data_IF_766692171779
#
_entry.id   IF_766692171779
#
_cell.length_a   1.000
_cell.length_b   1.000
_cell.length_c   1.000
_cell.angle_alpha   90.00
_cell.angle_beta   90.00
_cell.angle_gamma   90.00
#
_symmetry.space_group_name_H-M   'P 1'
#
loop_
_entity.id
_entity.type
_entity.pdbx_description
1 polymer ?
#
# COMPACT_ATOMS: atom_id res chain seq x y z
N UNK A 1 -56.92 -21.95 69.93
CA UNK A 1 -57.48 -20.83 69.39
C UNK A 1 -57.79 -20.55 68.59
N UNK A 2 -58.85 -20.15 67.82
CA UNK A 2 -59.11 -20.20 66.52
C UNK A 2 -58.37 -18.86 66.04
N UNK A 3 -57.98 -18.76 64.79
CA UNK A 3 -57.37 -17.15 64.63
C UNK A 3 -58.20 -15.82 64.75
N UNK A 4 -59.45 -16.06 64.17
CA UNK A 4 -60.47 -15.21 64.30
C UNK A 4 -60.77 -14.88 65.89
N UNK A 5 -60.07 -15.52 67.23
CA UNK A 5 -59.64 -15.25 68.54
C UNK A 5 -59.33 -14.02 68.88
N UNK A 6 -58.32 -13.61 68.06
CA UNK A 6 -57.36 -12.97 68.33
C UNK A 6 -57.06 -11.65 67.36
N UNK A 7 -58.44 -11.06 66.91
CA UNK A 7 -58.58 -9.89 66.32
C UNK A 7 -59.42 -8.60 66.65
N UNK A 8 -58.45 -8.32 67.62
CA UNK A 8 -59.40 -7.61 68.19
C UNK A 8 -59.38 -6.13 67.44
N UNK A 9 -60.72 -5.73 67.05
CA UNK A 9 -61.15 -4.81 66.66
C UNK A 9 -60.80 -4.21 65.15
N UNK A 10 -59.52 -4.94 64.44
CA UNK A 10 -59.65 -4.49 62.70
C UNK A 10 -60.32 -5.47 61.73
N UNK A 11 -61.54 -5.16 61.51
CA UNK A 11 -62.37 -6.12 60.37
C UNK A 11 -61.55 -6.40 59.45
N UNK A 12 -61.79 -7.61 58.54
CA UNK A 12 -61.22 -7.63 57.54
C UNK A 12 -61.02 -6.67 56.00
N UNK A 13 -61.78 -5.85 56.32
CA UNK A 13 -61.64 -4.41 55.94
C UNK A 13 -60.86 -3.92 55.83
N UNK A 14 -60.33 -3.28 56.96
CA UNK A 14 -58.95 -2.56 57.68
C UNK A 14 -57.50 -3.33 57.10
N UNK A 15 -57.58 -4.91 57.22
CA UNK A 15 -56.54 -6.11 56.75
C UNK A 15 -56.57 -5.57 55.51
N UNK A 16 -57.74 -5.85 54.78
CA UNK A 16 -57.42 -5.99 53.53
C UNK A 16 -56.96 -4.45 52.84
N UNK A 17 -57.61 -3.16 53.18
CA UNK A 17 -57.00 -1.93 52.79
C UNK A 17 -55.77 -1.96 53.01
N UNK A 18 -55.03 -2.26 54.17
CA UNK A 18 -53.76 -2.55 54.75
C UNK A 18 -52.84 -2.97 53.74
N UNK A 19 -53.24 -3.81 53.05
CA UNK A 19 -52.70 -4.83 52.52
C UNK A 19 -52.46 -4.45 50.57
N UNK A 20 -53.62 -3.50 50.92
CA UNK A 20 -54.25 -3.24 49.21
C UNK A 20 -52.77 -1.87 48.99
N UNK A 21 -52.98 -0.84 50.30
CA UNK A 21 -52.27 0.14 50.06
C UNK A 21 -50.62 0.04 50.31
N UNK A 22 -49.99 -1.28 51.15
CA UNK A 22 -48.96 -1.98 51.04
C UNK A 22 -47.81 -2.45 49.30
N UNK A 23 -49.50 -3.13 49.09
CA UNK A 23 -49.02 -3.63 47.52
C UNK A 23 -49.14 -2.78 46.60
N UNK A 24 -50.26 -1.76 46.79
CA UNK A 24 -50.01 -0.19 45.56
C UNK A 24 -48.62 0.26 46.03
N UNK A 25 -47.90 0.73 47.24
CA UNK A 25 -46.91 1.43 47.43
C UNK A 25 -45.90 0.49 47.00
N UNK A 26 -45.64 -0.95 47.49
CA UNK A 26 -44.59 -1.88 46.62
C UNK A 26 -44.33 -1.76 45.24
N UNK A 27 -45.76 -1.94 44.23
CA UNK A 27 -45.84 -1.52 42.90
C UNK A 27 -45.10 -0.06 42.81
N UNK A 28 -45.16 0.97 43.25
CA UNK A 28 -44.84 2.21 43.35
C UNK A 28 -43.31 2.35 43.75
N UNK A 29 -42.87 1.76 44.19
CA UNK A 29 -41.28 1.79 44.30
C UNK A 29 -40.54 0.85 43.07
N UNK A 30 -41.34 -0.23 42.46
CA UNK A 30 -41.06 -0.53 41.61
C UNK A 30 -41.47 0.00 40.23
N UNK A 31 -42.30 0.70 40.10
CA UNK A 31 -42.38 1.19 39.15
C UNK A 31 -41.94 2.91 38.76
N UNK A 32 -40.72 3.21 39.84
CA UNK A 32 -39.44 4.06 39.83
C UNK A 32 -38.58 3.69 39.29
N UNK A 33 -38.51 2.51 39.57
CA UNK A 33 -36.66 1.74 39.09
C UNK A 33 -37.61 0.98 37.41
N UNK A 34 -37.39 1.61 36.44
CA UNK A 34 -37.36 1.32 35.18
C UNK A 34 -37.27 -0.37 35.23
N UNK A 35 -38.31 -1.29 35.22
CA UNK A 35 -38.41 -2.14 34.71
C UNK A 35 -37.25 -2.79 33.68
N UNK A 36 -36.56 -3.60 34.37
CA UNK A 36 -35.55 -3.73 33.30
C UNK A 36 -35.72 -4.46 32.32
N UNK A 37 -36.98 -5.94 32.47
CA UNK A 37 -37.43 -6.31 31.32
C UNK A 37 -38.44 -6.13 30.24
N UNK A 38 -38.39 -4.63 30.53
CA UNK A 38 -39.63 -3.86 29.65
C UNK A 38 -38.90 -2.87 28.78
N UNK A 39 -37.62 -2.72 29.53
CA UNK A 39 -36.51 -2.05 28.98
C UNK A 39 -35.77 -3.01 27.76
N UNK A 40 -35.10 -4.06 27.85
CA UNK A 40 -34.65 -5.11 27.19
C UNK A 40 -35.59 -5.65 26.35
N UNK A 41 -36.40 -5.76 26.31
CA UNK A 41 -38.10 -5.91 25.18
C UNK A 41 -38.10 -4.44 24.69
N UNK A 42 -38.08 -3.88 24.86
CA UNK A 42 -37.98 -2.33 24.21
C UNK A 42 -36.82 -2.31 23.18
N UNK A 43 -35.84 -2.56 23.81
CA UNK A 43 -34.32 -2.41 22.81
C UNK A 43 -34.15 -3.46 21.89
N UNK A 44 -34.37 -4.84 22.73
CA UNK A 44 -34.27 -5.75 21.16
C UNK A 44 -35.48 -5.55 20.00
N UNK A 45 -37.19 -4.97 20.37
CA UNK A 45 -37.47 -4.40 19.09
C UNK A 45 -36.99 -3.18 18.75
N UNK A 46 -36.57 -2.11 18.73
CA UNK A 46 -35.78 -1.50 18.43
C UNK A 46 -34.76 -1.90 17.39
N UNK A 47 -33.89 -2.63 17.92
CA UNK A 47 -32.57 -3.42 17.29
C UNK A 47 -32.77 -4.41 16.33
N UNK A 48 -33.83 -5.01 16.15
CA UNK A 48 -34.72 -5.98 15.49
C UNK A 48 -35.30 -5.29 14.15
N UNK A 49 -35.86 -4.35 14.61
CA UNK A 49 -36.43 -2.93 12.84
C UNK A 49 -35.74 -2.86 12.77
N UNK A 50 -34.50 -2.40 13.13
CA UNK A 50 -33.06 -1.27 12.70
C UNK A 50 -32.08 -3.09 11.75
N UNK A 51 -32.20 -3.97 12.02
CA UNK A 51 -32.29 -4.91 11.43
C UNK A 51 -32.81 -5.27 10.07
N UNK A 52 -34.06 -5.61 10.40
CA UNK A 52 -34.76 -5.36 9.13
C UNK A 52 -34.75 -4.27 8.22
N UNK A 53 -34.94 -3.33 8.58
CA UNK A 53 -34.58 -2.30 7.79
C UNK A 53 -33.04 -2.20 7.05
N UNK A 54 -32.33 -2.62 7.79
CA UNK A 54 -30.98 -2.41 7.39
C UNK A 54 -31.34 -3.96 5.87
N UNK A 55 -32.07 -5.06 6.45
CA UNK A 55 -32.11 -5.96 5.10
C UNK A 55 -32.20 -5.47 3.90
N UNK A 56 -33.22 -4.51 4.28
CA UNK A 56 -34.62 -4.22 3.56
C UNK A 56 -33.76 -2.88 2.48
N UNK A 57 -33.33 -2.10 2.93
CA UNK A 57 -31.93 -1.63 2.00
C UNK A 57 -31.30 -2.47 1.37
N UNK A 58 -30.93 -3.66 2.18
CA UNK A 58 -29.59 -3.90 1.31
C UNK A 58 -30.10 -4.82 0.18
N UNK A 59 -30.89 -5.09 0.13
CA UNK A 59 -32.14 -6.08 -0.60
C UNK A 59 -32.47 -4.75 -2.25
N UNK A 60 -33.06 -4.06 -1.70
CA UNK A 60 -33.07 -2.68 -2.80
C UNK A 60 -31.67 -2.69 -3.92
N UNK A 61 -30.73 -2.18 -2.76
CA UNK A 61 -29.36 -2.18 -3.37
C UNK A 61 -29.34 -3.40 -4.27
N UNK A 62 -29.28 -4.47 -3.98
CA UNK A 62 -28.81 -5.56 -5.07
C UNK A 62 -30.23 -5.38 -6.28
N UNK A 63 -30.73 -4.74 -6.30
CA UNK A 63 -32.14 -4.56 -7.14
C UNK A 63 -33.54 -5.89 -7.11
N UNK A 64 -33.75 -6.23 -5.63
CA UNK A 64 -34.58 -7.04 -5.28
C UNK A 64 -36.20 -6.31 -4.83
N UNK A 65 -37.09 -6.75 -4.70
CA UNK A 65 -38.12 -6.45 -3.81
C UNK A 65 -38.42 -4.73 -3.78
N UNK A 66 -38.37 -4.44 -5.24
CA UNK A 66 -38.54 -2.94 -5.95
C UNK A 66 -39.84 -2.73 -6.21
N UNK A 67 -40.54 -3.36 -6.12
CA UNK A 67 -41.80 -2.84 -5.99
C UNK A 67 -42.85 -2.09 -5.02
N UNK A 68 -42.66 -1.89 -3.80
CA UNK A 68 -42.46 -0.92 -2.66
C UNK A 68 -42.04 -0.03 -3.29
N UNK A 69 -41.34 0.72 -3.79
CA UNK A 69 -40.24 1.80 -3.91
C UNK A 69 -41.45 2.86 -4.73
N UNK A 70 -41.36 4.23 -4.62
CA UNK A 70 -42.34 5.35 -5.76
C UNK A 70 -40.92 5.18 -6.44
N UNK A 71 -41.22 5.84 -7.75
CA UNK A 71 -40.66 6.62 -8.80
C UNK A 71 -39.31 7.22 -8.30
N UNK A 72 -39.43 8.08 -7.64
CA UNK A 72 -38.63 9.25 -6.90
C UNK A 72 -37.40 8.34 -6.35
N UNK A 73 -38.03 7.41 -5.31
CA UNK A 73 -37.29 7.08 -4.59
C UNK A 73 -36.58 5.60 -5.21
N UNK A 74 -36.63 5.09 -6.64
CA UNK A 74 -36.19 4.32 -7.71
C UNK A 74 -34.98 5.36 -8.17
N UNK A 75 -35.64 6.30 -8.69
CA UNK A 75 -33.73 6.99 -9.02
C UNK A 75 -33.17 7.64 -8.36
N UNK A 76 -33.26 7.85 -6.89
CA UNK A 76 -32.48 8.10 -6.05
C UNK A 76 -31.71 6.65 -5.50
N UNK A 77 -31.64 5.64 -5.95
CA UNK A 77 -31.28 4.40 -5.41
C UNK A 77 -30.29 4.48 -6.63
N UNK A 78 -30.91 4.71 -8.30
CA UNK A 78 -29.94 4.17 -9.09
C UNK A 78 -29.02 5.69 -9.00
N UNK A 79 -29.23 6.77 -9.10
CA UNK A 79 -27.91 7.42 -8.45
C UNK A 79 -27.09 7.22 -7.53
N UNK A 80 -27.27 6.78 -6.32
CA UNK A 80 -26.41 5.96 -5.11
C UNK A 80 -25.73 5.31 -6.41
N UNK A 81 -26.49 4.64 -6.59
CA UNK A 81 -25.48 2.93 -7.21
C UNK A 81 -24.95 3.41 -8.68
N UNK A 82 -24.96 4.48 -9.09
CA UNK A 82 -24.22 5.05 -10.42
C UNK A 82 -23.36 5.97 -9.74
N UNK A 83 -22.86 6.71 -8.10
CA UNK A 83 -22.33 7.25 -8.13
C UNK A 83 -20.93 6.57 -7.40
N UNK A 84 -21.86 5.83 -6.33
CA UNK A 84 -21.01 4.81 -5.81
C UNK A 84 -19.77 3.72 -6.59
N UNK A 85 -20.68 3.12 -7.71
CA UNK A 85 -20.01 2.46 -8.45
C UNK A 85 -18.94 3.59 -9.10
N UNK A 86 -18.58 4.72 -9.75
CA UNK A 86 -17.91 5.71 -10.20
C UNK A 86 -17.20 5.50 -9.92
N UNK A 87 -17.45 5.75 -8.19
CA UNK A 87 -16.37 6.02 -6.85
C UNK A 87 -15.18 4.64 -7.08
N UNK A 88 -15.77 3.88 -7.18
CA UNK A 88 -15.22 2.24 -6.61
C UNK A 88 -14.23 2.04 -8.44
N UNK A 89 -14.98 2.23 -9.90
CA UNK A 89 -13.73 2.48 -10.73
C UNK A 89 -13.18 3.40 -10.68
N UNK A 90 -13.05 4.27 -9.77
CA UNK A 90 -12.20 5.32 -9.93
C UNK A 90 -11.00 5.35 -9.08
N UNK A 91 -11.19 4.43 -8.18
CA UNK A 91 -10.06 4.04 -7.21
C UNK A 91 -9.41 2.86 -7.22
N UNK A 92 -10.61 1.68 -8.06
CA UNK A 92 -9.78 0.87 -8.71
C UNK A 92 -8.75 0.73 -10.01
N UNK A 93 -8.82 1.96 -10.50
CA UNK A 93 -8.31 2.69 -11.83
C UNK A 93 -6.88 3.20 -11.35
N UNK A 94 -6.70 3.95 -9.56
CA UNK A 94 -5.95 4.79 -9.25
C UNK A 94 -4.82 3.64 -9.04
N UNK A 95 -5.46 2.57 -8.13
CA UNK A 95 -4.34 1.68 -7.73
C UNK A 95 -3.66 1.02 -8.49
N UNK A 96 -4.29 0.57 -9.76
CA UNK A 96 -3.56 0.20 -10.52
C UNK A 96 -2.35 0.89 -11.12
N UNK A 97 -3.01 2.44 -11.49
CA UNK A 97 -1.86 3.33 -12.38
C UNK A 97 -0.87 3.57 -10.91
N UNK A 98 -0.88 3.46 -9.91
CA UNK A 98 -0.19 3.63 -8.76
C UNK A 98 0.66 2.23 -8.85
N UNK A 99 0.36 0.90 -8.92
CA UNK A 99 1.20 -0.25 -9.04
C UNK A 99 2.04 -0.10 -10.38
N UNK A 100 1.78 0.04 -11.49
CA UNK A 100 2.28 0.87 -12.92
C UNK A 100 3.63 1.25 -12.17
N UNK A 101 3.01 2.79 -11.94
CA UNK A 101 4.23 3.66 -12.09
C UNK A 101 5.28 3.15 -10.63
N UNK A 102 5.12 2.45 -9.71
CA UNK A 102 5.81 1.62 -9.03
C UNK A 102 7.12 0.58 -9.70
N UNK A 103 6.05 0.02 -10.53
CA UNK A 103 7.10 -0.74 -11.24
C UNK A 103 7.91 -0.48 -12.25
N UNK A 104 7.43 0.38 -12.48
CA UNK A 104 8.00 1.27 -13.97
C UNK A 104 9.64 1.70 -13.42
N UNK A 105 9.19 2.13 -11.97
CA UNK A 105 9.98 3.14 -11.53
C UNK A 105 11.41 1.85 -10.79
N UNK A 106 10.57 0.67 -10.44
CA UNK A 106 11.99 -0.38 -10.26
C UNK A 106 12.70 -0.91 -11.11
N UNK A 107 11.86 -0.96 -12.53
CA UNK A 107 12.29 -1.74 -13.96
C UNK A 107 13.60 -0.67 -14.21
N UNK A 108 13.57 0.68 -14.40
CA UNK A 108 14.51 1.80 -14.52
C UNK A 108 15.62 1.91 -13.71
N UNK A 109 15.43 1.52 -12.49
CA UNK A 109 16.36 1.20 -10.98
C UNK A 109 17.65 -0.03 -11.72
N UNK A 110 16.42 -1.24 -11.73
CA UNK A 110 17.39 -2.26 -12.48
C UNK A 110 18.28 -1.96 -13.36
N UNK A 111 17.59 -1.72 -14.43
CA UNK A 111 18.14 -1.40 -15.32
C UNK A 111 19.50 -0.12 -15.53
N UNK A 112 19.43 0.88 -14.70
CA UNK A 112 20.79 1.29 -14.55
C UNK A 112 21.99 0.88 -13.92
N UNK A 113 21.19 0.22 -12.74
CA UNK A 113 22.13 -1.01 -11.79
C UNK A 113 22.68 -2.07 -13.44
N UNK A 114 21.73 -2.72 -14.09
CA UNK A 114 22.66 -3.69 -14.63
C UNK A 114 23.90 -2.99 -15.22
N UNK A 115 22.88 -2.32 -16.48
CA UNK A 115 24.20 -1.23 -16.89
C UNK A 115 25.34 -0.87 -16.29
N UNK A 116 25.80 -0.47 -14.87
CA UNK A 116 26.64 -0.23 -14.18
C UNK A 116 27.40 -1.20 -14.27
N UNK A 117 27.02 -2.57 -13.74
CA UNK A 117 27.42 -4.24 -13.74
C UNK A 117 28.29 -4.63 -14.78
N UNK A 118 27.30 -4.09 -15.84
CA UNK A 118 28.20 -4.99 -17.23
C UNK A 118 29.53 -3.86 -17.35
N UNK A 119 29.59 -2.41 -17.27
CA UNK A 119 30.44 -1.88 -17.54
C UNK A 119 31.76 -2.47 -16.52
N UNK A 120 31.29 -2.37 -15.20
CA UNK A 120 32.51 -3.35 -14.38
C UNK A 120 32.95 -4.31 -14.72
N UNK A 121 32.13 -5.23 -15.02
CA UNK A 121 32.69 -6.45 -15.68
C UNK A 121 33.31 -6.54 -17.17
N UNK A 122 33.50 -5.45 -18.27
CA UNK A 122 34.06 -5.32 -19.25
C UNK A 122 35.43 -4.89 -18.60
N UNK A 123 35.49 -3.94 -17.37
CA UNK A 123 36.48 -2.80 -17.03
C UNK A 123 37.58 -4.31 -16.34
N UNK A 124 36.95 -4.66 -15.35
CA UNK A 124 38.06 -5.97 -14.40
C UNK A 124 38.22 -6.88 -15.74
N UNK A 125 37.52 -7.38 -16.97
CA UNK A 125 37.89 -8.31 -17.69
C UNK A 125 39.13 -7.83 -18.62
N UNK A 126 39.08 -6.11 -19.10
CA UNK A 126 40.02 -5.43 -19.54
C UNK A 126 41.43 -5.34 -18.49
N UNK A 127 41.31 -5.00 -17.53
CA UNK A 127 42.43 -5.34 -16.39
C UNK A 127 43.09 -6.41 -16.21
N UNK A 128 42.46 -7.72 -16.36
CA UNK A 128 43.06 -8.80 -16.54
C UNK A 128 43.84 -8.92 -17.16
N UNK A 129 43.28 -8.60 -18.68
CA UNK A 129 44.07 -8.54 -20.16
C UNK A 129 45.12 -8.27 -19.75
N UNK A 130 45.15 -6.92 -19.75
CA UNK A 130 46.58 -5.76 -19.46
C UNK A 130 47.50 -7.11 -18.31
N UNK A 131 46.74 -7.37 -17.21
CA UNK A 131 48.17 -7.99 -16.30
C UNK A 131 48.58 -9.37 -16.61
N UNK A 132 47.78 -9.93 -17.45
CA UNK A 132 48.51 -11.23 -18.38
C UNK A 132 49.46 -10.74 -18.97
N UNK A 133 48.75 -9.39 -19.66
CA UNK A 133 50.10 -8.90 -20.70
C UNK A 133 51.26 -8.70 -20.19
N UNK A 134 51.49 -8.11 -19.12
CA UNK A 134 52.50 -7.48 -18.18
C UNK A 134 53.84 -8.41 -17.92
N UNK A 135 53.46 -9.58 -17.97
CA UNK A 135 54.75 -11.07 -17.95
C UNK A 135 55.57 -11.19 -19.30
N UNK A 136 54.89 -10.98 -20.23
CA UNK A 136 55.83 -11.33 -21.54
C UNK A 136 56.62 -9.86 -22.43
N UNK A 137 56.25 -8.71 -22.10
CA UNK A 137 56.40 -7.35 -22.24
C UNK A 137 58.39 -6.98 -21.35
N UNK A 138 58.09 -8.04 -19.99
CA UNK A 138 59.20 -7.93 -19.10
C UNK A 138 60.19 -8.83 -19.40
N UNK A 139 59.93 -9.81 -20.41
CA UNK A 139 61.08 -10.76 -20.67
C UNK A 139 61.36 -9.92 -22.33
N UNK A 140 60.63 -9.80 -22.95
CA UNK A 140 60.99 -9.26 -24.48
C UNK A 140 61.99 -7.82 -24.10
N UNK A 141 62.31 -7.03 -23.18
CA UNK A 141 62.83 -5.84 -23.16
C UNK A 141 64.43 -6.72 -22.63
N UNK A 142 64.36 -8.74 -21.85
CA UNK A 142 65.66 -8.66 -21.62
C UNK A 142 66.27 -9.16 -22.78
N UNK A 143 65.65 -9.81 -23.75
CA UNK A 143 66.65 -10.57 -25.28
C UNK A 143 67.15 -9.44 -26.19
N UNK A 144 66.96 -7.75 -26.07
CA UNK A 144 67.74 -7.30 -26.97
C UNK A 144 68.56 -6.34 -26.17
N UNK A 145 69.55 -6.77 -24.88
CA UNK A 145 70.20 -6.57 -23.99
C UNK A 145 71.11 -7.07 -24.26
N UNK A 146 72.02 -7.93 -24.82
CA UNK A 146 73.23 -9.03 -25.01
C UNK A 146 73.99 -8.59 -26.34
N UNK A 147 74.30 -7.52 -26.51
CA UNK A 147 75.36 -7.31 -28.09
C UNK A 147 76.46 -6.44 -26.94
N UNK A 148 78.18 -6.90 -26.37
CA UNK A 148 78.84 -5.87 -26.04
C UNK A 148 79.08 -4.49 -27.20
N UNK A 149 78.70 -3.59 -26.85
CA UNK A 149 79.27 -2.39 -27.20
C UNK A 149 80.75 -1.80 -27.26
N UNK A 150 81.37 -2.64 -28.15
CA UNK A 150 82.93 -2.46 -28.52
C UNK A 150 83.53 -0.80 -28.51
N UNK A 151 84.08 -0.73 -27.65
CA UNK A 151 84.91 1.05 -27.93
C UNK A 151 85.06 1.41 -28.81
N UNK A 152 85.00 2.52 -30.16
CA UNK A 152 86.09 2.82 -30.76
C UNK A 152 85.88 4.19 -31.06
N UNK A 153 87.31 5.15 -29.93
CA UNK A 153 87.17 6.23 -30.33
C UNK A 153 87.61 6.56 -31.15
N UNK A 154 86.84 7.38 -32.71
CA UNK A 154 87.58 8.41 -33.09
C UNK A 154 86.67 9.52 -34.23
N UNK A 155 86.36 10.87 -33.78
CA UNK A 155 86.79 11.53 -34.61
C UNK A 155 85.69 12.05 -35.54
N UNK A 156 84.78 13.47 -35.31
CA UNK A 156 84.10 13.97 -36.37
C UNK A 156 84.47 14.13 -37.69
N UNK A 157 83.92 14.20 -38.88
CA UNK A 157 83.40 14.85 -39.33
C UNK A 157 82.11 15.08 -40.09
N UNK A 158 81.21 16.39 -39.81
CA UNK A 158 79.50 16.62 -40.74
C UNK A 158 80.02 16.42 -42.27
N UNK A 159 78.98 16.29 -43.21
CA UNK A 159 78.09 17.60 -43.23
C UNK A 159 76.76 16.89 -43.49
N UNK A 160 76.12 18.16 -43.53
CA UNK A 160 74.51 18.96 -44.05
C UNK A 160 74.15 17.80 -45.03
N UNK A 161 72.62 17.69 -45.07
CA UNK A 161 71.77 17.65 -45.70
C UNK A 161 70.40 18.30 -45.35
N UNK A 162 69.75 18.90 -45.96
CA UNK A 162 68.51 19.78 -46.24
C UNK A 162 67.33 18.88 -46.76
N UNK A 163 66.18 19.78 -46.39
CA UNK A 163 64.90 19.25 -46.77
C UNK A 163 64.36 17.97 -46.31
N UNK A 164 62.54 18.79 -45.69
CA UNK A 164 61.36 19.82 -45.58
C UNK A 164 60.45 19.32 -44.93
N UNK A 165 60.60 20.57 -44.35
CA UNK A 165 58.72 20.39 -43.67
C UNK A 165 57.56 20.06 -44.44
N UNK A 166 56.94 19.16 -44.22
CA UNK A 166 55.09 19.92 -44.68
C UNK A 166 54.12 18.93 -43.98
N UNK A 167 54.31 20.29 -43.12
CA UNK A 167 52.75 20.70 -42.86
C UNK A 167 51.53 20.21 -43.31
N UNK A 168 50.30 19.35 -43.33
CA UNK A 168 48.76 20.03 -43.80
C UNK A 168 47.89 19.24 -42.55
N UNK A 169 47.59 20.23 -41.68
CA UNK A 169 46.27 20.33 -41.44
C UNK A 169 45.05 19.47 -42.03
N UNK A 170 44.37 19.18 -41.16
CA UNK A 170 43.36 19.02 -39.99
C UNK A 170 42.23 19.43 -41.09
N UNK A 171 40.87 18.38 -40.91
CA UNK A 171 39.81 18.92 -40.41
C UNK A 171 39.15 17.56 -40.55
N UNK A 172 37.74 17.43 -39.57
CA UNK A 172 37.06 16.48 -39.40
C UNK A 172 36.25 15.97 -40.15
N UNK A 173 35.12 14.80 -39.54
CA UNK A 173 33.56 14.43 -40.44
C UNK A 173 32.46 14.98 -40.34
N UNK A 174 31.37 15.23 -41.24
CA UNK A 174 29.95 15.44 -40.91
C UNK A 174 29.28 13.60 -41.35
N UNK A 175 28.18 13.90 -39.81
CA UNK A 175 27.65 12.43 -40.02
C UNK A 175 26.45 12.35 -40.80
N UNK A 176 25.46 11.57 -40.22
CA UNK A 176 24.08 11.26 -40.13
C UNK A 176 24.10 10.25 -39.02
#
# INVERSE_FOLDING_TARGET
GKLYEFSTDSSMEKILERYERYSYAERALFSNEANPQADWHLEYHKLKARVESLQKSQRHLMGEQLDSLSIKELQHLEQQLESSMKHIRSRKTQLILDSISELQKKEKILLEQNKTLEKEIIAKEKAKALTQIAPWEKQNLSQYSSAPLHVISDSVPTPTRTFQARANEEEPPPGT
#
